data_IF_140446308965
#
_entry.id   IF_140446308965
#
_cell.length_a   1.000
_cell.length_b   1.000
_cell.length_c   1.000
_cell.angle_alpha   90.00
_cell.angle_beta   90.00
_cell.angle_gamma   90.00
#
_symmetry.space_group_name_H-M   'P 1'
#
loop_
_entity.id
_entity.type
_entity.pdbx_description
1 polymer ?
#
# COMPACT_ATOMS: atom_id res chain seq x y z
N UNK A 1 -11.12 15.25 -0.73
CA UNK A 1 -11.33 14.51 -0.51
C UNK A 1 -10.52 13.25 0.21
N UNK A 2 -11.07 13.01 1.58
CA UNK A 2 -9.97 12.37 2.69
C UNK A 2 -10.73 10.80 2.54
N UNK A 3 -11.96 10.74 2.04
CA UNK A 3 -12.71 9.28 2.26
C UNK A 3 -12.55 8.33 1.27
N UNK A 4 -11.80 8.80 0.24
CA UNK A 4 -12.31 7.50 -1.15
C UNK A 4 -11.32 5.90 -0.98
N UNK A 5 -11.19 5.08 -1.85
CA UNK A 5 -10.74 3.91 -1.71
C UNK A 5 -10.52 3.22 -0.19
N UNK A 6 -11.66 3.36 -0.17
CA UNK A 6 -11.67 2.01 1.59
C UNK A 6 -11.32 1.24 1.55
N UNK A 7 -10.20 0.53 1.98
CA UNK A 7 -9.63 -0.86 2.15
C UNK A 7 -9.51 -1.23 3.15
N UNK A 8 -10.07 -2.70 3.64
CA UNK A 8 -9.43 -3.10 4.78
C UNK A 8 -8.30 -4.01 4.86
N UNK A 9 -7.59 -3.40 5.86
CA UNK A 9 -5.86 -3.74 5.00
C UNK A 9 -5.62 -5.50 5.90
N UNK A 10 -4.56 -5.86 5.52
CA UNK A 10 -4.40 -7.24 6.35
C UNK A 10 -3.70 -7.11 7.69
N UNK A 11 -3.38 -5.48 7.71
CA UNK A 11 -2.68 -6.06 9.27
C UNK A 11 -4.17 -5.38 10.37
N UNK A 12 -5.61 -5.15 9.60
CA UNK A 12 -6.34 -4.94 10.56
C UNK A 12 -7.26 -3.23 10.73
N UNK A 13 -6.40 -2.59 9.86
CA UNK A 13 -6.18 -1.16 9.60
C UNK A 13 -7.29 -0.78 8.32
N UNK A 14 -8.22 0.08 8.87
CA UNK A 14 -9.23 1.01 7.42
C UNK A 14 -7.79 1.78 6.86
N UNK A 15 -7.82 1.03 5.09
CA UNK A 15 -7.09 2.40 4.50
C UNK A 15 -7.59 3.34 3.68
N UNK A 16 -7.42 4.44 3.53
CA UNK A 16 -7.87 5.17 2.39
C UNK A 16 -6.99 6.33 1.68
N UNK A 17 -7.43 6.90 0.87
CA UNK A 17 -6.69 7.44 -0.01
C UNK A 17 -7.56 9.54 0.08
N UNK A 18 -6.59 10.20 -0.19
CA UNK A 18 -6.43 12.08 0.28
C UNK A 18 -6.13 12.50 -1.04
N UNK A 19 -6.69 13.51 -2.27
CA UNK A 19 -6.42 14.33 -2.78
C UNK A 19 -5.79 15.54 -2.70
N UNK A 20 -4.91 16.16 -3.92
CA UNK A 20 -3.81 17.14 -3.32
C UNK A 20 -4.39 18.40 -3.15
N UNK A 21 -5.35 18.67 -3.17
CA UNK A 21 -6.23 20.13 -3.23
C UNK A 21 -6.89 20.06 -1.83
N UNK A 22 -7.27 19.71 -0.78
CA UNK A 22 -7.30 19.58 0.33
C UNK A 22 -6.09 19.43 1.33
N UNK A 23 -6.28 20.51 2.59
CA UNK A 23 -5.12 20.43 3.98
C UNK A 23 -6.22 19.81 4.48
N UNK A 24 -5.69 18.96 5.36
CA UNK A 24 -6.85 18.02 6.03
C UNK A 24 -5.61 18.41 7.59
N UNK A 25 -6.49 18.86 8.82
CA UNK A 25 -6.07 18.37 9.75
C UNK A 25 -6.92 17.54 11.03
N UNK A 26 -6.30 16.30 11.04
CA UNK A 26 -6.91 15.24 11.19
C UNK A 26 -7.37 15.07 12.98
N UNK A 27 -8.07 14.59 13.33
CA UNK A 27 -8.16 14.66 14.62
C UNK A 27 -9.90 14.37 14.92
N UNK A 28 -10.03 13.66 16.44
CA UNK A 28 -11.20 13.55 16.82
C UNK A 28 -12.04 14.52 17.16
N UNK A 29 -13.36 14.18 17.17
CA UNK A 29 -14.01 15.49 16.96
C UNK A 29 -13.15 16.21 18.42
N UNK A 30 -13.44 17.53 18.46
CA UNK A 30 -13.19 18.22 20.18
C UNK A 30 -11.75 18.30 20.19
N UNK A 31 -10.60 17.62 19.36
CA UNK A 31 -9.11 17.51 19.27
C UNK A 31 -8.99 19.15 18.48
N UNK A 32 -7.97 19.91 19.28
CA UNK A 32 -7.30 21.21 19.00
C UNK A 32 -6.33 21.23 17.48
N UNK A 33 -6.53 22.26 16.94
CA UNK A 33 -5.94 22.29 15.58
C UNK A 33 -4.06 21.44 15.91
N UNK A 34 -3.59 22.51 16.89
CA UNK A 34 -2.28 22.47 17.16
C UNK A 34 -1.80 20.56 17.07
N UNK A 35 -2.73 20.32 18.03
CA UNK A 35 -2.78 18.64 18.13
C UNK A 35 -3.31 17.45 17.24
N UNK A 36 -3.83 17.55 16.31
CA UNK A 36 -4.09 17.33 14.92
C UNK A 36 -3.03 16.86 13.91
N UNK A 37 -3.47 15.67 13.42
CA UNK A 37 -2.33 15.51 12.75
C UNK A 37 -2.56 15.98 11.03
N UNK A 38 -1.67 16.73 10.43
CA UNK A 38 -1.81 17.36 8.98
C UNK A 38 -1.46 16.10 7.98
N UNK A 39 -2.46 16.28 6.83
CA UNK A 39 -2.49 15.68 6.02
C UNK A 39 -2.49 16.45 4.57
N UNK A 40 -1.53 16.10 3.40
CA UNK A 40 -1.82 16.35 2.39
C UNK A 40 -1.54 15.44 0.93
N UNK A 41 -2.83 14.66 0.29
CA UNK A 41 -2.32 13.72 -0.53
C UNK A 41 -2.02 12.69 -0.44
N UNK A 42 -2.18 11.55 -0.63
CA UNK A 42 -1.28 10.30 -0.37
C UNK A 42 -2.31 9.32 0.54
N UNK A 43 -1.78 8.13 1.01
CA UNK A 43 -2.71 7.60 1.88
C UNK A 43 -2.17 7.22 3.27
N UNK A 44 -3.49 7.10 3.82
CA UNK A 44 -4.02 7.25 5.41
C UNK A 44 -4.64 5.62 6.14
N UNK A 45 -4.17 5.69 7.11
CA UNK A 45 -5.27 4.24 7.53
C UNK A 45 -5.76 4.71 9.48
N UNK A 46 -7.44 4.34 9.52
CA UNK A 46 -7.57 4.59 10.98
C UNK A 46 -7.72 2.56 11.80
N UNK A 47 -7.35 2.88 12.88
CA UNK A 47 -7.03 1.63 13.98
C UNK A 47 -8.91 1.81 13.97
N UNK A 48 -9.41 0.54 13.42
CA UNK A 48 -10.71 1.02 14.01
C UNK A 48 -11.52 0.55 15.59
N UNK A 49 -10.60 0.22 16.19
CA UNK A 49 -10.67 -0.18 17.38
C UNK A 49 -10.43 0.55 18.28
N UNK A 50 -8.89 1.27 18.51
CA UNK A 50 -8.70 2.63 19.07
C UNK A 50 -8.60 3.79 18.15
N UNK A 51 -9.21 3.79 17.37
CA UNK A 51 -9.37 5.34 16.18
C UNK A 51 -8.15 6.28 16.44
N UNK A 52 -7.03 5.27 16.20
CA UNK A 52 -6.02 6.35 16.00
C UNK A 52 -5.55 6.43 14.55
N UNK A 53 -5.81 7.33 13.89
CA UNK A 53 -5.23 7.61 12.68
C UNK A 53 -3.92 8.10 12.27
N UNK A 54 -3.37 8.08 11.08
CA UNK A 54 -1.72 7.97 10.48
C UNK A 54 -1.94 7.96 9.87
N UNK A 55 -1.24 8.95 8.86
CA UNK A 55 -0.77 8.73 7.40
C UNK A 55 0.38 7.65 7.35
N UNK A 56 -0.43 7.17 6.33
CA UNK A 56 0.75 5.83 5.56
C UNK A 56 1.91 6.61 4.52
N UNK A 57 1.54 7.07 3.65
CA UNK A 57 2.07 8.05 2.52
C UNK A 57 1.56 9.39 2.16
N UNK A 58 3.10 10.13 1.96
CA UNK A 58 2.64 12.07 1.58
C UNK A 58 2.63 11.72 -0.17
N UNK A 59 2.60 12.92 -0.06
CA UNK A 59 2.22 13.61 -2.00
C UNK A 59 1.09 12.60 -2.80
N UNK A 60 2.32 12.50 -4.04
CA UNK A 60 0.89 11.85 -5.22
C UNK A 60 0.15 12.72 -5.75
N UNK A 61 -1.05 13.00 -6.48
CA UNK A 61 -1.97 13.97 -6.91
C UNK A 61 -3.22 13.67 -6.25
N UNK A 62 -3.66 12.90 -6.80
CA UNK A 62 -5.15 12.46 -7.14
C UNK A 62 -5.36 10.76 -6.86
N UNK A 63 -4.80 10.31 -5.81
CA UNK A 63 -5.46 9.01 -5.43
C UNK A 63 -6.86 8.40 -5.49
N UNK A 64 -7.47 7.45 -6.77
CA UNK A 64 -8.78 7.19 -6.87
C UNK A 64 -8.90 5.74 -6.71
N UNK A 65 -7.81 4.86 -6.09
CA UNK A 65 -7.92 3.66 -6.05
C UNK A 65 -6.87 3.29 -5.07
N UNK A 66 -7.34 2.06 -4.37
CA UNK A 66 -6.25 1.53 -3.20
C UNK A 66 -6.89 0.00 -3.41
N UNK A 67 -5.47 -1.14 -3.33
CA UNK A 67 -5.48 -2.51 -3.13
C UNK A 67 -4.57 -2.76 -2.98
N UNK A 68 -4.39 -4.00 -2.30
CA UNK A 68 -2.96 -4.67 -1.94
C UNK A 68 -3.19 -6.05 -2.66
N UNK A 69 -2.05 -6.69 -2.65
CA UNK A 69 -1.48 -7.68 -3.37
C UNK A 69 -1.52 -8.83 -2.70
N UNK A 70 -1.43 -10.18 -3.18
CA UNK A 70 -1.30 -11.13 -2.03
C UNK A 70 -0.11 -11.41 -1.30
N UNK A 71 1.03 -10.22 -1.08
CA UNK A 71 1.95 -10.15 -0.37
C UNK A 71 1.40 -8.92 0.42
N UNK A 72 0.28 -8.73 0.65
CA UNK A 72 0.01 -7.24 1.34
C UNK A 72 0.45 -5.84 1.22
N UNK A 73 1.16 -6.14 -0.38
CA UNK A 73 1.85 -4.83 -0.50
C UNK A 73 1.19 -3.89 -1.46
N UNK A 74 0.68 -2.74 -0.75
CA UNK A 74 -0.17 -1.98 -1.66
C UNK A 74 -0.14 -0.99 -2.74
N UNK A 75 -0.91 -0.15 -3.26
CA UNK A 75 -0.89 0.11 -4.55
C UNK A 75 -2.23 1.13 -4.69
N UNK A 76 -1.40 2.19 -5.12
CA UNK A 76 -2.27 3.39 -5.62
C UNK A 76 -3.05 3.63 -7.19
N UNK A 77 -3.94 3.78 -7.69
CA UNK A 77 -4.09 4.25 -9.20
C UNK A 77 -4.09 5.74 -8.87
N UNK A 78 -3.76 6.82 -9.60
CA UNK A 78 -3.52 7.88 -9.90
C UNK A 78 -4.06 8.63 -10.63
N UNK A 79 -4.81 9.86 -10.54
CA UNK A 79 -4.70 10.60 -12.02
C UNK A 79 -4.02 11.60 -11.98
N UNK A 80 -3.95 12.76 -13.01
CA UNK A 80 -2.83 13.60 -13.77
C UNK A 80 -1.56 13.60 -13.96
N UNK A 81 -1.04 12.60 -12.71
CA UNK A 81 0.62 12.15 -13.23
C UNK A 81 0.11 10.88 -13.61
N UNK A 82 1.83 10.02 -13.02
CA UNK A 82 1.67 8.41 -13.69
C UNK A 82 0.41 7.66 -12.75
N UNK A 83 0.24 6.81 -13.32
CA UNK A 83 -0.76 6.37 -13.07
C UNK A 83 -0.80 5.17 -11.54
N UNK A 84 0.43 4.75 -11.44
CA UNK A 84 0.39 3.47 -10.82
C UNK A 84 1.44 4.22 -9.57
N UNK A 85 1.45 3.72 -8.24
CA UNK A 85 2.39 4.04 -6.94
C UNK A 85 2.33 2.70 -6.01
N UNK A 86 3.48 2.20 -5.85
CA UNK A 86 3.50 1.39 -4.69
C UNK A 86 4.06 1.97 -3.71
N UNK A 87 3.07 1.44 -2.39
CA UNK A 87 2.72 1.95 -1.33
C UNK A 87 3.25 1.71 0.07
N UNK A 88 4.70 2.23 -0.18
CA UNK A 88 5.64 1.98 0.91
C UNK A 88 5.40 3.09 2.84
N UNK A 89 5.07 2.52 3.63
CA UNK A 89 5.24 3.62 4.78
C UNK A 89 5.74 4.09 5.30
N UNK A 90 5.69 5.36 5.69
CA UNK A 90 6.51 6.77 5.59
C UNK A 90 7.27 7.28 4.53
N UNK A 91 6.89 6.92 3.17
CA UNK A 91 7.18 7.16 1.52
C UNK A 91 7.02 8.75 1.56
N UNK A 92 7.06 9.69 0.76
CA UNK A 92 7.06 10.52 0.39
C UNK A 92 7.23 10.34 -1.30
N UNK A 93 6.52 10.96 -1.91
CA UNK A 93 6.18 10.73 -3.57
C UNK A 93 5.75 12.32 -4.57
N UNK A 94 6.29 12.20 -5.74
CA UNK A 94 6.39 12.99 -6.73
C UNK A 94 4.45 13.52 -6.67
N UNK A 95 4.27 14.71 -7.15
CA UNK A 95 3.46 15.44 -6.97
C UNK A 95 3.18 16.58 -8.20
N UNK A 96 2.01 16.50 -8.33
CA UNK A 96 1.73 17.86 -9.58
C UNK A 96 2.21 19.44 -9.44
N UNK A 97 1.88 19.66 -7.90
CA UNK A 97 2.25 21.00 -7.35
C UNK A 97 2.48 20.90 -6.17
N UNK A 98 2.60 21.79 -5.63
CA UNK A 98 2.57 22.06 -4.24
C UNK A 98 4.34 21.35 -3.49
N UNK A 99 4.25 21.53 -1.94
CA UNK A 99 5.37 20.89 -1.68
C UNK A 99 5.18 19.78 -0.47
N UNK A 100 6.34 19.18 -0.06
CA UNK A 100 5.89 18.31 0.60
C UNK A 100 5.54 18.87 1.87
N UNK A 101 4.92 18.24 3.39
CA UNK A 101 5.29 18.82 4.80
C UNK A 101 5.89 18.81 5.22
N UNK A 102 6.82 17.92 5.08
CA UNK A 102 8.51 17.60 5.26
C UNK A 102 9.91 18.68 3.99
N UNK A 103 9.94 19.84 4.55
CA UNK A 103 10.62 20.52 4.00
C UNK A 103 12.36 19.51 3.47
N UNK A 104 12.25 18.95 4.21
CA UNK A 104 13.83 18.49 4.44
C UNK A 104 13.66 16.82 3.46
N UNK A 105 12.65 16.49 2.90
CA UNK A 105 12.82 14.92 1.78
C UNK A 105 13.54 15.12 1.29
N UNK A 106 13.90 16.44 0.44
CA UNK A 106 14.88 16.69 -0.97
C UNK A 106 14.83 16.49 -2.25
N UNK A 107 14.21 14.95 -2.06
CA UNK A 107 13.92 14.48 -3.15
C UNK A 107 12.19 13.55 -2.91
N UNK A 108 11.59 13.21 -4.08
CA UNK A 108 10.65 12.46 -3.70
C UNK A 108 10.37 11.02 -4.89
N UNK A 109 10.24 10.39 -4.67
CA UNK A 109 9.82 8.82 -4.86
C UNK A 109 9.16 8.98 -5.84
N UNK A 110 8.79 8.08 -7.09
CA UNK A 110 8.59 8.16 -8.05
C UNK A 110 7.40 6.77 -8.32
N UNK A 111 6.55 6.87 -9.70
CA UNK A 111 5.49 6.04 -9.39
C UNK A 111 6.46 4.40 -10.17
N UNK A 112 5.80 3.22 -9.83
CA UNK A 112 6.19 2.11 -10.75
C UNK A 112 6.12 1.80 -12.16
N UNK A 113 5.06 2.60 -12.50
CA UNK A 113 4.81 2.69 -14.17
C UNK A 113 6.03 3.37 -14.24
N UNK A 114 6.59 3.08 -15.58
CA UNK A 114 7.55 3.76 -16.83
C UNK A 114 7.06 4.48 -17.56
N UNK A 115 5.84 3.86 -18.00
CA UNK A 115 5.23 4.73 -19.43
C UNK A 115 3.93 5.58 -18.81
N UNK A 116 3.03 5.67 -19.67
CA UNK A 116 1.88 6.61 -19.25
C UNK A 116 1.02 5.96 -20.14
N UNK A 117 -0.59 6.62 -19.70
CA UNK A 117 -1.54 5.97 -20.83
C UNK A 117 -1.72 7.29 -21.77
N UNK A 118 -0.80 7.89 -22.05
CA UNK A 118 -1.52 9.55 -22.70
C UNK A 118 -0.40 10.05 -23.34
N UNK A 119 -0.74 10.30 -24.94
CA UNK A 119 0.29 10.53 -25.62
C UNK A 119 0.60 12.48 -25.88
N UNK A 120 0.35 13.03 -24.58
CA UNK A 120 1.05 14.73 -24.87
C UNK A 120 -0.07 15.29 -24.92
N UNK A 121 -0.04 16.29 -25.33
CA UNK A 121 -0.63 17.71 -25.60
C UNK A 121 -1.77 18.04 -24.24
N UNK A 122 -2.67 19.09 -24.78
CA UNK A 122 -3.88 19.33 -23.72
C UNK A 122 -4.75 18.34 -23.25
N UNK A 123 -4.62 18.26 -21.74
CA UNK A 123 -5.59 17.35 -21.34
C UNK A 123 -6.58 16.66 -21.42
N UNK A 124 -7.37 17.45 -22.03
CA UNK A 124 -9.38 17.38 -22.60
C UNK A 124 -8.90 16.75 -24.11
N UNK A 125 -7.71 17.08 -24.63
CA UNK A 125 -7.55 15.81 -26.18
C UNK A 125 -7.74 14.73 -26.12
N UNK A 126 -7.60 13.90 -24.41
CA UNK A 126 -7.82 12.31 -24.18
C UNK A 126 -8.99 11.74 -24.23
N UNK A 127 -9.80 12.80 -24.23
CA UNK A 127 -11.43 12.80 -23.93
C UNK A 127 -12.07 11.59 -25.00
N UNK A 128 -12.54 10.49 -25.14
CA UNK A 128 -13.30 10.05 -26.06
C UNK A 128 -12.81 8.92 -26.80
N UNK A 129 -11.19 8.75 -26.72
CA UNK A 129 -10.93 7.19 -26.58
C UNK A 129 -10.62 6.85 -27.97
N UNK A 130 -10.01 7.96 -28.47
CA UNK A 130 -9.41 8.25 -30.29
C UNK A 130 -8.12 8.65 -29.85
N UNK A 131 -7.66 8.44 -31.03
CA UNK A 131 -6.33 8.80 -31.96
C UNK A 131 -4.77 8.42 -30.78
N UNK A 132 -4.38 9.04 -30.96
CA UNK A 132 -2.63 9.41 -30.22
C UNK A 132 -3.07 8.76 -28.41
N UNK A 133 -4.12 9.14 -27.81
CA UNK A 133 -4.43 8.64 -26.67
C UNK A 133 -5.27 7.49 -26.27
N UNK A 134 -5.82 7.08 -27.14
CA UNK A 134 -6.28 5.37 -27.24
C UNK A 134 -5.52 4.43 -27.34
N UNK A 135 -4.39 4.57 -28.16
CA UNK A 135 -3.40 3.49 -28.57
C UNK A 135 -2.09 3.89 -27.60
N UNK A 136 -1.99 5.07 -26.63
CA UNK A 136 -1.36 5.15 -25.29
C UNK A 136 -2.09 4.49 -24.45
N UNK A 137 -3.51 4.17 -24.70
CA UNK A 137 -4.10 3.69 -23.28
C UNK A 137 -4.99 3.97 -22.97
N UNK A 138 -5.42 5.44 -23.29
CA UNK A 138 -7.08 6.11 -22.39
C UNK A 138 -6.72 6.97 -22.08
N UNK A 139 -5.54 8.27 -21.80
CA UNK A 139 -5.44 8.93 -21.32
C UNK A 139 -4.86 9.19 -19.98
N UNK A 140 -4.95 10.52 -19.05
CA UNK A 140 -4.79 10.55 -17.34
C UNK A 140 -5.53 9.98 -16.62
N UNK A 141 -6.86 9.93 -16.88
CA UNK A 141 -7.61 9.99 -16.18
C UNK A 141 -8.00 8.68 -15.44
N UNK A 142 -7.47 8.05 -14.36
CA UNK A 142 -7.71 6.50 -13.36
C UNK A 142 -8.29 6.93 -12.50
N UNK A 143 -9.33 5.85 -12.28
CA UNK A 143 -9.85 5.56 -11.29
C UNK A 143 -10.23 3.92 -10.42
N UNK A 144 -10.13 3.85 -9.25
CA UNK A 144 -10.63 2.36 -9.04
C UNK A 144 -9.59 1.68 -9.01
N UNK A 145 -9.25 0.61 -7.96
CA UNK A 145 -8.01 -0.07 -7.95
C UNK A 145 -8.27 -1.56 -7.54
N UNK A 146 -7.90 -2.36 -8.36
CA UNK A 146 -8.46 -3.84 -8.10
C UNK A 146 -7.38 -5.19 -8.30
N UNK A 147 -6.75 -5.47 -7.23
CA UNK A 147 -5.77 -6.91 -7.89
C UNK A 147 -6.43 -7.78 -7.36
N UNK A 148 -6.42 -8.34 -9.12
CA UNK A 148 -7.66 -9.63 -9.27
C UNK A 148 -6.74 -10.99 -8.38
N UNK A 149 -7.40 -11.35 -7.42
CA UNK A 149 -7.09 -12.34 -6.58
C UNK A 149 -8.27 -13.51 -6.29
N UNK A 150 -8.92 -13.12 -7.46
CA UNK A 150 -9.96 -14.34 -7.72
C UNK A 150 -9.58 -15.61 -8.45
N UNK A 151 -10.76 -16.53 -8.47
CA UNK A 151 -10.50 -17.65 -9.20
C UNK A 151 -11.40 -18.35 -10.22
N UNK A 152 -12.27 -17.07 -10.88
CA UNK A 152 -12.57 -17.14 -12.09
C UNK A 152 -12.18 -17.55 -12.88
N UNK A 153 -11.53 -16.41 -13.21
CA UNK A 153 -10.68 -16.23 -14.49
C UNK A 153 -9.29 -17.08 -15.05
N UNK A 154 -9.25 -16.79 -15.89
CA UNK A 154 -7.68 -18.10 -16.00
C UNK A 154 -6.21 -16.98 -15.38
N UNK A 155 -5.64 -18.13 -14.71
CA UNK A 155 -4.27 -18.03 -13.99
C UNK A 155 -3.52 -16.21 -14.59
N UNK A 156 -3.49 -16.11 -16.16
CA UNK A 156 -2.88 -15.00 -16.18
C UNK A 156 -3.47 -13.95 -16.10
N UNK A 157 -4.83 -13.49 -15.39
CA UNK A 157 -5.51 -12.11 -14.59
C UNK A 157 -4.86 -12.61 -13.60
N UNK A 158 -4.39 -13.55 -12.63
CA UNK A 158 -4.41 -13.22 -11.31
C UNK A 158 -2.83 -12.75 -10.51
N UNK A 159 -3.34 -11.45 -9.86
CA UNK A 159 -2.36 -10.73 -9.49
C UNK A 159 -1.91 -9.50 -10.28
N UNK A 160 -2.74 -9.65 -11.56
CA UNK A 160 -2.89 -7.94 -12.15
C UNK A 160 -3.53 -6.82 -11.63
N UNK A 161 -3.59 -5.66 -11.52
CA UNK A 161 -4.19 -4.83 -11.46
C UNK A 161 -4.75 -4.41 -12.30
N UNK A 162 -6.50 -3.60 -11.91
CA UNK A 162 -7.10 -3.52 -12.95
C UNK A 162 -7.87 -1.97 -12.67
N UNK A 163 -7.69 -0.66 -13.09
CA UNK A 163 -7.95 0.25 -12.81
C UNK A 163 -8.98 1.01 -14.06
N UNK A 164 -10.23 1.56 -13.58
CA UNK A 164 -11.13 2.64 -14.73
C UNK A 164 -10.31 3.45 -15.42
N UNK A 165 -10.34 3.50 -16.90
CA UNK A 165 -9.51 4.84 -17.43
C UNK A 165 -11.22 5.51 -17.99
N UNK A 166 -11.23 6.70 -17.44
CA UNK A 166 -12.39 7.28 -17.92
C UNK A 166 -12.44 7.87 -19.53
N UNK A 167 -11.05 8.42 -19.74
CA UNK A 167 -11.07 8.86 -21.07
C UNK A 167 -10.96 8.04 -22.31
N UNK A 168 -10.57 7.30 -21.75
CA UNK A 168 -10.23 6.13 -22.69
C UNK A 168 -11.23 5.18 -23.13
N UNK A 169 -12.36 4.84 -22.07
CA UNK A 169 -14.23 4.09 -21.95
C UNK A 169 -13.06 2.73 -22.16
N UNK A 170 -12.54 2.58 -21.05
CA UNK A 170 -11.56 1.04 -20.89
C UNK A 170 -11.34 0.78 -19.50
N UNK A 171 -10.99 -0.67 -19.05
CA UNK A 171 -10.71 -0.79 -18.04
C UNK A 171 -8.94 -1.35 -18.47
N UNK A 172 -7.83 -0.25 -17.69
CA UNK A 172 -6.27 -0.92 -18.00
C UNK A 172 -6.12 -2.26 -17.41
N UNK A 173 -5.29 -2.89 -17.59
CA UNK A 173 -4.34 -4.02 -16.96
C UNK A 173 -3.19 -3.46 -16.80
N UNK A 174 -2.13 -3.88 -15.58
CA UNK A 174 -1.08 -3.74 -15.24
C UNK A 174 -0.78 -4.78 -14.47
N UNK A 175 0.73 -5.27 -15.37
CA UNK A 175 1.24 -7.01 -14.29
C UNK A 175 2.35 -6.08 -13.57
N UNK A 176 2.29 -6.51 -12.34
CA UNK A 176 3.22 -6.50 -11.07
C UNK A 176 4.38 -7.34 -10.96
N UNK A 177 5.60 -6.76 -11.34
CA UNK A 177 6.89 -8.00 -11.00
C UNK A 177 7.59 -7.20 -9.88
N UNK A 178 8.09 -8.41 -8.88
CA UNK A 178 8.95 -7.61 -8.00
C UNK A 178 10.04 -6.99 -8.70
N UNK A 179 10.58 -6.19 -8.26
CA UNK A 179 11.95 -5.25 -8.97
C UNK A 179 12.41 -4.47 -7.97
N UNK A 180 14.00 -4.95 -7.41
CA UNK A 180 14.79 -4.28 -6.88
C UNK A 180 13.93 -4.62 -5.28
N UNK A 181 14.05 -3.54 -4.46
CA UNK A 181 13.42 -3.47 -3.29
C UNK A 181 11.44 -3.54 -3.22
N UNK A 182 11.05 -3.52 -4.37
CA UNK A 182 9.49 -3.02 -4.69
C UNK A 182 9.18 -3.78 -5.57
N UNK A 183 8.32 -2.98 -6.93
CA UNK A 183 7.53 -3.30 -7.46
C UNK A 183 8.31 -2.20 -9.01
N UNK A 184 7.70 -3.04 -10.18
CA UNK A 184 7.59 -2.46 -11.30
C UNK A 184 6.68 -2.62 -12.00
N UNK A 185 5.89 -1.99 -12.79
CA UNK A 185 4.42 -2.05 -13.43
C UNK A 185 5.00 -2.14 -14.75
N UNK A 186 3.91 -3.64 -15.70
CA UNK A 186 4.13 -3.70 -16.83
C UNK A 186 2.63 -3.55 -17.58
N UNK A 187 2.78 -2.98 -18.40
CA UNK A 187 1.68 -2.68 -19.22
C UNK A 187 0.88 -4.94 -19.84
N UNK A 188 -0.21 -4.80 -18.99
CA UNK A 188 -1.02 -5.73 -19.85
C UNK A 188 -2.12 -5.26 -21.09
N UNK A 189 -2.51 -6.18 -21.75
CA UNK A 189 -3.61 -6.15 -22.56
C UNK A 189 -4.58 -5.39 -22.01
N UNK A 190 -5.52 -4.26 -22.15
CA UNK A 190 -6.87 -4.09 -21.74
C UNK A 190 -7.81 -5.27 -20.87
N UNK A 191 -8.45 -4.79 -19.85
CA UNK A 191 -9.44 -5.95 -19.48
C UNK A 191 -10.50 -6.12 -19.88
N UNK A 192 -10.92 -4.73 -20.23
CA UNK A 192 -12.10 -4.60 -21.52
C UNK A 192 -11.88 -2.92 -22.44
N UNK A 193 -12.34 -3.22 -23.14
CA UNK A 193 -12.82 -1.54 -23.73
C UNK A 193 -14.57 -1.33 -23.94
N UNK A 194 -15.09 -0.08 -23.90
CA UNK A 194 -16.57 -0.23 -23.77
C UNK A 194 -16.61 0.97 -25.29
N UNK A 195 -17.52 0.68 -25.84
CA UNK A 195 -18.04 1.26 -27.02
C UNK A 195 -18.87 2.51 -26.86
N UNK A 196 -19.57 2.50 -25.93
CA UNK A 196 -20.54 3.50 -25.28
C UNK A 196 -20.23 4.97 -24.88
N UNK A 197 -19.92 5.65 -25.54
CA UNK A 197 -19.67 6.91 -25.35
C UNK A 197 -20.41 7.65 -23.58
N UNK A 198 -21.10 7.00 -23.27
CA UNK A 198 -21.91 7.30 -21.76
C UNK A 198 -21.05 6.59 -21.11
N UNK A 199 -20.01 5.78 -21.13
CA UNK A 199 -19.46 5.23 -20.14
C UNK A 199 -18.27 5.82 -19.39
N UNK A 200 -18.39 5.55 -17.87
CA UNK A 200 -17.42 6.29 -17.34
C UNK A 200 -17.13 5.01 -16.03
N UNK A 201 -16.22 4.21 -16.07
CA UNK A 201 -16.07 3.09 -15.09
C UNK A 201 -15.49 4.00 -13.81
N UNK A 202 -16.09 3.45 -12.32
CA UNK A 202 -15.77 3.92 -11.52
C UNK A 202 -14.59 3.24 -10.57
N UNK A 203 -15.45 2.08 -10.01
CA UNK A 203 -14.98 1.20 -9.09
C UNK A 203 -14.93 -0.17 -9.63
N UNK A 204 -14.23 -0.86 -9.02
CA UNK A 204 -13.73 -2.60 -9.83
C UNK A 204 -14.11 -3.28 -8.23
N UNK A 205 -14.93 -4.55 -7.93
CA UNK A 205 -14.37 -5.63 -6.90
C UNK A 205 -14.88 -6.73 -7.37
N UNK A 206 -13.87 -7.88 -7.15
CA UNK A 206 -14.11 -9.32 -7.00
C UNK A 206 -15.21 -9.80 -5.93
N UNK A 207 -16.11 -10.73 -6.23
CA UNK A 207 -17.61 -11.10 -5.59
C UNK A 207 -16.75 -12.34 -5.04
N UNK A 208 -17.49 -13.75 -4.09
CA UNK A 208 -17.20 -14.60 -3.74
C UNK A 208 -17.43 -15.97 -4.57
N UNK A 209 -17.73 -15.74 -6.19
CA UNK A 209 -17.62 -16.59 -6.86
C UNK A 209 -16.44 -16.22 -8.22
N UNK A 210 -15.43 -15.16 -7.63
CA UNK A 210 -14.74 -14.69 -8.44
C UNK A 210 -14.88 -13.79 -9.49
N UNK A 211 -16.17 -13.38 -9.78
CA UNK A 211 -16.80 -12.78 -10.48
C UNK A 211 -16.19 -10.95 -10.85
N UNK A 212 -16.15 -10.16 -11.67
CA UNK A 212 -15.91 -8.75 -11.18
C UNK A 212 -16.61 -7.81 -11.55
N UNK A 213 -17.53 -7.06 -10.34
CA UNK A 213 -18.39 -6.59 -10.39
C UNK A 213 -17.45 -4.77 -10.51
N UNK A 214 -17.98 -4.73 -11.34
CA UNK A 214 -17.89 -3.09 -12.04
C UNK A 214 -18.77 -1.80 -12.44
N UNK A 215 -18.87 -0.80 -11.66
CA UNK A 215 -19.79 0.51 -11.55
C UNK A 215 -19.06 1.38 -12.21
N UNK A 216 -20.17 1.98 -12.99
CA UNK A 216 -20.06 3.32 -13.87
C UNK A 216 -21.09 4.17 -13.46
N UNK A 217 -21.18 5.68 -13.67
CA UNK A 217 -21.95 6.52 -13.60
C UNK A 217 -22.12 6.75 -15.06
N UNK A 218 -23.22 6.66 -15.52
CA UNK A 218 -23.94 6.91 -17.07
C UNK A 218 -23.93 8.66 -17.52
N UNK A 219 -22.72 8.68 -17.51
CA UNK A 219 -22.57 10.08 -17.95
C UNK A 219 -21.32 10.89 -19.43
N UNK A 220 -21.91 11.69 -19.96
CA UNK A 220 -21.21 12.69 -20.96
C UNK A 220 -20.36 13.59 -20.04
N UNK A 221 -20.50 13.74 -18.99
CA UNK A 221 -19.18 15.07 -18.00
C UNK A 221 -18.65 13.81 -17.33
N UNK A 222 -17.33 14.58 -17.25
CA UNK A 222 -16.15 13.74 -16.68
C UNK A 222 -15.35 15.22 -16.38
N UNK A 223 -14.30 15.11 -15.76
CA UNK A 223 -13.26 15.87 -15.16
C UNK A 223 -13.34 17.08 -15.27
N UNK A 224 -14.88 18.06 -14.19
CA UNK A 224 -14.43 19.54 -14.20
C UNK A 224 -15.61 19.76 -15.35
N UNK A 225 -16.14 18.73 -16.06
CA UNK A 225 -17.52 19.17 -16.93
C UNK A 225 -18.37 18.33 -16.09
N UNK A 226 -19.17 19.60 -15.81
CA UNK A 226 -20.40 19.17 -15.07
C UNK A 226 -21.83 19.55 -16.19
N UNK A 227 -21.51 19.95 -17.39
CA UNK A 227 -23.05 20.21 -18.47
C UNK A 227 -23.84 18.79 -18.17
N UNK A 228 -24.92 18.78 -18.60
CA UNK A 228 -25.74 17.15 -18.72
C UNK A 228 -25.82 16.39 -17.36
N UNK A 229 -25.20 16.56 -16.74
CA UNK A 229 -24.66 15.25 -15.31
C UNK A 229 -26.39 14.65 -14.95
N UNK A 230 -26.08 13.48 -15.23
CA UNK A 230 -27.33 12.82 -14.64
C UNK A 230 -27.06 12.02 -13.57
N UNK A 231 -27.34 12.33 -12.03
CA UNK A 231 -26.98 12.22 -11.37
C UNK A 231 -27.70 11.13 -10.37
N UNK A 232 -28.79 10.58 -10.95
CA UNK A 232 -29.40 9.08 -10.98
C UNK A 232 -29.19 7.86 -11.41
N UNK A 233 -28.52 8.11 -12.28
CA UNK A 233 -28.06 7.30 -13.56
C UNK A 233 -26.82 6.65 -13.35
N UNK A 234 -26.44 4.87 -12.32
CA UNK A 234 -25.12 4.26 -12.68
C UNK A 234 -25.51 2.33 -12.97
N UNK A 235 -24.51 1.87 -13.57
CA UNK A 235 -24.65 0.87 -13.95
C UNK A 235 -24.14 -0.44 -13.13
N UNK A 236 -24.36 -1.38 -12.56
CA UNK A 236 -23.60 -2.34 -11.86
C UNK A 236 -23.27 -3.29 -13.16
N UNK A 237 -22.18 -3.42 -13.46
CA UNK A 237 -21.47 -4.41 -14.52
C UNK A 237 -21.33 -6.27 -13.74
N UNK A 238 -21.41 -7.09 -14.03
CA UNK A 238 -20.65 -8.47 -13.42
C UNK A 238 -20.50 -9.28 -14.47
N UNK A 239 -18.88 -9.39 -14.62
CA UNK A 239 -17.80 -9.71 -15.51
C UNK A 239 -17.08 -10.91 -15.70
N UNK A 240 -17.95 -12.41 -15.92
CA UNK A 240 -17.47 -13.43 -15.27
C UNK A 240 -16.72 -14.18 -16.83
N UNK A 241 -16.14 -14.92 -16.66
CA UNK A 241 -15.46 -15.80 -17.44
C UNK A 241 -16.52 -17.46 -17.44
N UNK A 242 -17.06 -17.72 -17.97
CA UNK A 242 -18.24 -18.57 -18.46
C UNK A 242 -19.25 -17.77 -17.65
N UNK A 243 -20.05 -18.87 -17.10
CA UNK A 243 -20.97 -19.05 -16.30
C UNK A 243 -20.92 -19.33 -14.87
N UNK A 244 -20.12 -19.24 -13.71
CA UNK A 244 -20.02 -19.58 -12.39
C UNK A 244 -21.36 -19.86 -11.85
N UNK A 245 -21.52 -20.90 -11.11
CA UNK A 245 -22.64 -21.12 -10.17
C UNK A 245 -22.47 -20.26 -9.30
N UNK A 246 -23.53 -18.93 -9.00
CA UNK A 246 -24.14 -18.88 -8.15
C UNK A 246 -24.33 -18.96 -6.94
N UNK A 247 -23.68 -19.43 -5.62
CA UNK A 247 -24.20 -19.66 -4.12
C UNK A 247 -24.00 -18.59 -3.30
N UNK A 248 -25.13 -18.58 -2.58
CA UNK A 248 -25.33 -17.51 -1.45
C UNK A 248 -24.43 -18.02 -0.66
N UNK A 249 -23.75 -16.83 -0.25
CA UNK A 249 -22.47 -16.78 1.08
C UNK A 249 -23.19 -15.99 1.95
N UNK A 250 -23.03 -16.23 3.26
CA UNK A 250 -23.32 -15.58 4.77
C UNK A 250 -22.27 -16.21 5.33
N UNK A 251 -20.55 -15.20 5.58
CA UNK A 251 -19.77 -15.75 6.16
C UNK A 251 -19.73 -15.48 7.46
N UNK A 252 -21.37 -14.50 8.13
CA UNK A 252 -21.35 -13.84 9.54
C UNK A 252 -21.76 -15.01 9.87
N UNK A 253 -22.58 -16.40 9.90
CA UNK A 253 -23.01 -17.54 10.26
C UNK A 253 -22.06 -18.62 10.57
N UNK A 254 -20.67 -18.50 10.33
CA UNK A 254 -19.64 -19.64 10.21
C UNK A 254 -19.11 -19.42 11.45
N UNK A 255 -18.87 -20.33 12.14
CA UNK A 255 -17.90 -20.50 13.69
C UNK A 255 -16.22 -20.01 13.23
N UNK A 256 -15.74 -20.04 14.74
CA UNK A 256 -14.14 -19.60 14.25
C UNK A 256 -13.18 -20.25 13.01
N UNK A 257 -13.49 -21.69 13.51
CA UNK A 257 -13.14 -22.92 12.77
C UNK A 257 -12.82 -22.59 11.41
N UNK A 258 -14.61 -22.40 11.09
CA UNK A 258 -14.71 -22.24 9.38
C UNK A 258 -14.50 -21.10 9.05
N UNK A 259 -14.10 -19.99 9.70
CA UNK A 259 -13.26 -18.79 9.45
C UNK A 259 -12.32 -19.11 9.06
N UNK A 260 -11.31 -19.73 9.78
CA UNK A 260 -10.39 -19.77 9.90
C UNK A 260 -9.62 -20.76 8.46
N UNK A 261 -10.56 -21.35 8.26
CA UNK A 261 -9.85 -22.81 6.77
C UNK A 261 -10.50 -21.81 5.66
N UNK A 262 -10.90 -20.34 5.38
CA UNK A 262 -11.37 -19.72 4.56
C UNK A 262 -9.68 -19.10 4.51
N UNK A 263 -9.20 -18.97 5.42
CA UNK A 263 -7.51 -18.59 5.31
C UNK A 263 -6.95 -18.78 3.92
N UNK A 264 -7.42 -20.42 3.36
CA UNK A 264 -6.42 -21.05 2.89
C UNK A 264 -6.94 -21.01 1.29
N UNK A 265 -8.17 -20.38 1.19
CA UNK A 265 -9.39 -20.41 0.35
C UNK A 265 -8.77 -19.85 -0.95
N UNK A 266 -8.57 -20.40 -2.48
CA UNK A 266 -8.11 -19.67 -3.57
C UNK A 266 -8.79 -18.31 -4.19
N UNK A 267 -9.63 -18.22 -3.68
CA UNK A 267 -10.50 -16.54 -3.81
C UNK A 267 -10.04 -15.97 -2.54
N UNK A 268 -9.29 -14.75 -2.81
CA UNK A 268 -9.04 -14.01 -1.80
C UNK A 268 -9.89 -13.55 -0.93
N UNK A 269 -11.10 -13.31 -1.41
CA UNK A 269 -12.29 -12.28 -1.25
C UNK A 269 -12.95 -13.01 0.05
N UNK A 270 -12.80 -14.46 0.36
CA UNK A 270 -13.03 -15.45 1.73
C UNK A 270 -12.21 -14.76 2.64
N UNK A 271 -10.70 -15.07 2.35
CA UNK A 271 -9.65 -14.79 3.31
C UNK A 271 -9.78 -13.04 3.80
N UNK A 272 -10.02 -12.58 2.98
CA UNK A 272 -10.27 -10.82 3.62
C UNK A 272 -11.21 -11.21 4.12
N UNK A 273 -12.67 -11.58 3.74
CA UNK A 273 -13.62 -11.20 4.79
C UNK A 273 -13.86 -11.42 6.18
N UNK A 274 -13.13 -13.26 5.86
CA UNK A 274 -13.11 -14.08 7.30
C UNK A 274 -12.07 -13.33 8.01
N UNK A 275 -10.99 -13.08 7.59
CA UNK A 275 -10.00 -11.82 8.48
C UNK A 275 -10.51 -11.06 9.22
N UNK A 276 -10.95 -10.10 8.39
CA UNK A 276 -12.21 -9.06 9.17
C UNK A 276 -13.08 -9.86 10.49
N UNK A 277 -13.60 -10.55 9.96
CA UNK A 277 -15.07 -11.27 10.81
C UNK A 277 -14.44 -11.76 12.12
N UNK A 278 -12.86 -12.43 11.81
CA UNK A 278 -12.41 -13.49 13.21
C UNK A 278 -11.90 -11.60 14.33
N UNK A 279 -11.23 -10.53 13.42
CA UNK A 279 -11.22 -9.45 14.05
C UNK A 279 -12.06 -8.52 14.69
N UNK A 280 -13.40 -8.57 14.18
CA UNK A 280 -14.40 -7.67 14.49
C UNK A 280 -14.86 -8.86 15.80
N UNK A 281 -14.61 -10.55 15.80
CA UNK A 281 -15.34 -10.84 17.13
C UNK A 281 -14.31 -10.58 18.34
N UNK A 282 -12.69 -10.92 17.43
CA UNK A 282 -11.38 -11.02 18.63
C UNK A 282 -11.62 -9.90 19.72
N UNK A 283 -12.25 -8.38 18.63
CA UNK A 283 -12.22 -7.02 19.50
C UNK A 283 -13.63 -7.09 20.50
N UNK A 284 -14.76 -8.31 20.53
CA UNK A 284 -15.92 -7.72 21.43
C UNK A 284 -15.43 -9.10 22.45
N UNK A 285 -14.74 -10.35 22.16
CA UNK A 285 -14.66 -11.02 23.10
C UNK A 285 -12.97 -11.49 22.95
N UNK A 286 -12.06 -11.83 23.41
CA UNK A 286 -10.75 -12.47 23.35
C UNK A 286 -11.14 -13.86 22.54
N UNK A 287 -10.46 -14.39 21.92
CA UNK A 287 -10.62 -15.93 21.07
C UNK A 287 -10.17 -17.14 21.73
N UNK A 288 -10.09 -18.09 22.17
CA UNK A 288 -9.22 -19.10 22.87
C UNK A 288 -8.21 -19.06 22.65
N UNK A 289 -7.20 -19.32 23.77
CA UNK A 289 -5.60 -19.71 23.14
C UNK A 289 -5.56 -21.09 22.73
N UNK A 290 -6.63 -21.90 22.75
CA UNK A 290 -6.57 -23.00 21.85
C UNK A 290 -6.81 -22.77 20.28
N UNK A 291 -7.81 -21.53 20.19
CA UNK A 291 -7.98 -21.11 18.62
C UNK A 291 -6.30 -20.53 18.32
N UNK A 292 -6.22 -19.64 18.50
CA UNK A 292 -4.58 -18.99 18.65
C UNK A 292 -3.86 -20.15 18.30
N UNK A 293 -3.44 -21.31 18.85
CA UNK A 293 -2.53 -22.06 18.87
C UNK A 293 -2.82 -22.94 17.74
N UNK A 294 -4.24 -23.14 17.05
CA UNK A 294 -4.61 -23.56 15.93
C UNK A 294 -4.02 -22.80 14.90
N UNK A 295 -4.10 -21.71 14.94
CA UNK A 295 -3.42 -20.37 13.85
C UNK A 295 -2.77 -20.63 13.33
N UNK A 296 -1.85 -20.62 14.73
CA UNK A 296 0.01 -21.24 14.25
C UNK A 296 0.08 -22.26 14.21
N UNK A 297 -0.53 -22.90 14.49
CA UNK A 297 -0.07 -24.32 13.59
C UNK A 297 -0.26 -24.76 12.69
N UNK A 298 -1.45 -24.01 11.95
CA UNK A 298 -2.00 -23.60 10.53
C UNK A 298 -0.82 -22.76 9.85
N UNK A 299 -0.12 -21.79 10.48
CA UNK A 299 1.08 -21.03 9.74
C UNK A 299 2.49 -21.66 9.54
N UNK A 300 2.80 -22.58 10.72
CA UNK A 300 3.80 -23.16 10.94
C UNK A 300 3.62 -24.73 9.58
N UNK A 301 2.48 -25.03 8.86
CA UNK A 301 2.66 -26.10 8.18
C UNK A 301 2.22 -25.92 7.10
N UNK A 302 1.16 -24.42 6.52
CA UNK A 302 0.98 -23.35 5.08
C UNK A 302 2.21 -23.76 4.30
N UNK A 303 1.55 -24.20 3.40
CA UNK A 303 2.70 -24.65 1.77
C UNK A 303 2.18 -22.95 1.24
N UNK A 304 3.54 -22.21 0.85
CA UNK A 304 3.24 -21.18 0.01
C UNK A 304 3.15 -19.65 0.98
N UNK A 305 3.89 -18.77 0.05
CA UNK A 305 3.95 -17.54 0.82
C UNK A 305 2.66 -16.67 0.85
N UNK A 306 1.87 -16.70 0.56
CA UNK A 306 0.51 -16.10 0.26
C UNK A 306 -0.20 -16.81 1.66
N UNK A 307 -0.37 -18.27 1.70
CA UNK A 307 -1.01 -18.40 3.01
C UNK A 307 -0.53 -18.47 3.78
N UNK A 308 0.62 -18.18 4.07
CA UNK A 308 1.80 -17.75 5.23
C UNK A 308 1.00 -16.87 5.66
N UNK A 309 1.36 -15.83 5.03
CA UNK A 309 1.21 -14.36 5.17
C UNK A 309 -0.46 -13.96 5.25
N UNK A 310 -1.60 -14.80 5.17
CA UNK A 310 -2.91 -14.20 5.79
C UNK A 310 -3.31 -15.21 7.04
N UNK A 311 -2.16 -16.23 7.61
CA UNK A 311 -2.20 -16.80 8.85
C UNK A 311 -1.66 -15.93 10.09
N UNK A 312 -0.65 -15.37 9.25
CA UNK A 312 0.53 -14.40 10.12
C UNK A 312 -0.46 -12.88 10.42
N UNK A 313 -1.07 -12.40 9.31
CA UNK A 313 -2.32 -11.19 9.86
C UNK A 313 -3.03 -11.72 10.10
N UNK A 314 -3.19 -13.07 10.58
CA UNK A 314 -4.76 -13.74 11.50
C UNK A 314 -4.53 -13.52 12.74
N UNK A 315 -3.30 -13.90 13.03
CA UNK A 315 -2.24 -14.06 14.17
C UNK A 315 -2.79 -12.42 14.85
N UNK A 316 -2.09 -11.55 14.04
CA UNK A 316 -2.01 -10.23 14.65
C UNK A 316 -3.32 -9.69 14.92
N UNK A 317 -4.27 -9.90 14.20
CA UNK A 317 -5.37 -9.30 14.30
C UNK A 317 -6.66 -10.09 14.98
N UNK A 318 -6.30 -11.15 15.56
CA UNK A 318 -6.85 -11.76 16.79
C UNK A 318 -6.45 -12.11 17.69
N UNK A 319 -4.70 -11.72 18.30
CA UNK A 319 -4.14 -11.65 19.33
C UNK A 319 -4.51 -10.86 20.32
N UNK A 320 -4.82 -11.15 21.26
CA UNK A 320 -4.78 -9.64 22.07
C UNK A 320 -3.34 -8.68 22.07
N UNK A 321 -3.27 -7.68 21.75
CA UNK A 321 -2.24 -6.62 21.57
C UNK A 321 -1.15 -7.09 19.99
N UNK A 322 -1.82 -7.97 19.22
CA UNK A 322 -0.96 -8.62 17.89
C UNK A 322 0.26 -9.42 18.49
N UNK A 323 1.22 -9.73 17.92
CA UNK A 323 1.60 -10.91 17.69
C UNK A 323 2.97 -10.31 18.65
N UNK A 324 3.44 -11.79 19.59
CA UNK A 324 4.87 -11.64 20.32
C UNK A 324 5.81 -10.99 19.76
N UNK A 325 7.32 -9.95 20.86
CA UNK A 325 8.19 -10.01 20.09
C UNK A 325 9.05 -11.37 20.23
N UNK A 326 8.48 -12.53 20.83
CA UNK A 326 9.14 -13.48 20.97
C UNK A 326 8.83 -14.46 19.22
N UNK A 327 7.53 -14.31 18.83
CA UNK A 327 7.13 -14.59 17.56
C UNK A 327 7.77 -14.04 16.68
N UNK A 328 7.29 -12.56 16.54
CA UNK A 328 8.32 -11.82 15.48
C UNK A 328 9.99 -11.92 15.42
N UNK A 329 10.56 -12.08 16.42
CA UNK A 329 11.71 -12.82 16.26
C UNK A 329 12.35 -13.82 16.07
N UNK A 330 11.36 -15.01 15.54
CA UNK A 330 11.62 -16.36 15.31
C UNK A 330 11.51 -15.75 14.39
N UNK A 331 10.46 -15.42 13.42
CA UNK A 331 10.15 -15.23 11.98
C UNK A 331 11.23 -14.32 11.45
N UNK A 332 12.38 -13.92 11.92
CA UNK A 332 13.21 -12.53 11.32
C UNK A 332 14.18 -13.89 10.51
N UNK A 333 14.31 -14.72 11.04
CA UNK A 333 14.96 -15.70 10.45
C UNK A 333 13.74 -16.71 9.23
N UNK A 334 12.97 -16.80 9.00
CA UNK A 334 12.19 -17.28 8.11
C UNK A 334 12.75 -17.36 6.90
N UNK A 335 12.34 -18.13 5.90
CA UNK A 335 12.96 -18.18 4.30
C UNK A 335 12.12 -17.37 3.51
N UNK A 336 11.23 -16.83 3.75
CA UNK A 336 10.68 -15.71 2.65
C UNK A 336 10.79 -14.30 3.12
N UNK A 337 11.36 -14.09 2.26
CA UNK A 337 11.41 -12.45 2.73
C UNK A 337 10.41 -11.64 3.23
N UNK A 338 8.95 -11.91 3.29
CA UNK A 338 8.02 -10.93 3.04
C UNK A 338 7.29 -11.22 4.54
N UNK A 339 7.56 -12.75 5.18
CA UNK A 339 7.37 -13.17 6.42
C UNK A 339 8.17 -12.54 7.40
N UNK A 340 9.39 -12.28 6.67
CA UNK A 340 10.67 -11.31 7.84
C UNK A 340 10.26 -10.14 7.78
N UNK A 341 9.91 -9.45 6.54
CA UNK A 341 9.23 -8.49 6.38
C UNK A 341 8.00 -7.24 6.89
N UNK A 342 7.04 -8.53 6.88
CA UNK A 342 5.57 -8.84 8.12
C UNK A 342 5.76 -8.66 9.45
N UNK A 343 7.04 -9.51 9.56
CA UNK A 343 7.31 -9.37 11.72
C UNK A 343 7.87 -8.39 11.87
N UNK A 344 8.96 -7.73 10.88
CA UNK A 344 9.63 -6.32 11.37
C UNK A 344 8.48 -5.22 11.25
N UNK A 345 7.53 -4.99 10.23
CA UNK A 345 6.66 -4.38 10.20
C UNK A 345 5.25 -4.24 11.58
N UNK A 346 4.67 -5.67 11.67
CA UNK A 346 4.12 -5.30 12.59
C UNK A 346 4.42 -5.23 14.47
N UNK A 347 5.59 -5.95 14.27
CA UNK A 347 6.43 -5.30 15.73
C UNK A 347 6.75 -4.18 15.69
N UNK A 348 7.15 -3.54 15.04
CA UNK A 348 7.33 -2.22 14.98
C UNK A 348 6.22 -1.08 15.29
N UNK A 349 5.19 -1.49 14.61
CA UNK A 349 3.96 -0.86 14.66
C UNK A 349 3.71 -0.27 16.48
N UNK A 350 4.47 -0.98 16.95
CA UNK A 350 3.90 -0.77 18.60
C UNK A 350 4.88 0.30 19.01
N UNK A 351 5.63 0.58 18.49
CA UNK A 351 6.63 2.29 18.65
C UNK A 351 7.58 2.02 20.25
N UNK A 352 7.48 0.69 20.40
CA UNK A 352 8.21 -0.34 21.92
C UNK A 352 8.57 -1.22 21.39
N UNK A 353 10.38 -1.61 21.92
CA UNK A 353 11.03 -2.34 21.11
C UNK A 353 12.08 -2.28 22.28
N UNK A 354 12.65 -3.55 22.61
CA UNK A 354 13.90 -4.39 23.10
C UNK A 354 14.89 -4.15 22.48
N UNK A 355 15.80 -3.62 23.36
CA UNK A 355 17.57 -4.00 22.76
C UNK A 355 17.75 -5.07 21.97
N UNK A 356 17.44 -6.28 22.55
CA UNK A 356 17.31 -7.60 22.01
C UNK A 356 16.83 -7.98 20.60
N UNK A 357 15.50 -7.42 20.59
CA UNK A 357 14.84 -7.17 19.14
C UNK A 357 15.33 -6.30 18.08
N UNK A 358 15.91 -5.38 18.70
CA UNK A 358 16.52 -4.32 17.91
C UNK A 358 17.95 -4.70 17.18
N UNK A 359 18.76 -5.23 18.47
CA UNK A 359 19.81 -5.92 17.97
C UNK A 359 19.85 -6.74 16.94
N UNK A 360 18.30 -7.51 16.75
CA UNK A 360 18.42 -8.80 15.61
C UNK A 360 17.93 -8.04 14.34
N UNK A 361 17.27 -6.89 14.59
CA UNK A 361 17.25 -6.22 13.42
C UNK A 361 18.23 -5.35 12.44
N UNK A 362 19.36 -5.24 13.70
CA UNK A 362 20.30 -4.09 13.22
C UNK A 362 21.10 -5.65 12.16
N UNK A 363 21.34 -6.64 12.71
CA UNK A 363 22.33 -7.85 12.13
C UNK A 363 21.16 -8.36 11.03
N UNK A 364 20.09 -7.92 10.77
CA UNK A 364 19.35 -8.63 10.03
C UNK A 364 19.75 -7.37 9.04
N UNK A 365 19.60 -6.18 8.89
CA UNK A 365 19.96 -5.10 7.98
C UNK A 365 21.63 -5.63 7.26
N UNK A 366 22.15 -5.89 8.36
CA UNK A 366 23.69 -6.44 7.69
C UNK A 366 23.75 -7.99 6.89
N UNK A 367 23.20 -8.20 7.28
CA UNK A 367 22.97 -9.89 6.80
C UNK A 367 22.02 -10.43 5.55
N UNK A 368 20.96 -9.49 5.45
CA UNK A 368 19.82 -10.30 4.37
C UNK A 368 20.27 -9.63 3.17
N UNK A 369 20.12 -10.87 2.19
CA UNK A 369 20.20 -10.73 0.93
C UNK A 369 18.76 -9.98 0.40
N UNK A 370 18.05 -9.61 1.08
CA UNK A 370 16.53 -9.36 0.35
C UNK A 370 16.51 -7.80 0.45
N UNK A 371 16.56 -7.38 -0.37
CA UNK A 371 16.40 -5.43 -0.52
C UNK A 371 14.99 -5.47 -0.19
N UNK A 372 14.10 -6.18 -0.36
CA UNK A 372 12.51 -6.27 0.04
C UNK A 372 12.50 -6.14 1.66
N UNK A 373 13.03 -7.31 1.94
CA UNK A 373 13.81 -6.60 3.92
C UNK A 373 14.46 -5.79 3.95
N UNK A 374 15.37 -5.03 3.74
CA UNK A 374 15.79 -3.92 3.70
C UNK A 374 15.08 -3.00 3.77
N UNK A 375 14.03 -2.63 2.72
CA UNK A 375 13.06 -1.68 2.75
C UNK A 375 11.94 -2.08 4.03
N UNK A 376 11.78 -3.16 4.25
CA UNK A 376 10.78 -2.65 5.66
C UNK A 376 11.33 -2.42 7.06
N UNK A 377 13.31 -2.86 7.09
CA UNK A 377 13.90 -2.20 7.67
C UNK A 377 13.81 -0.85 7.64
N UNK A 378 13.86 -0.16 6.03
CA UNK A 378 14.20 1.32 6.10
C UNK A 378 13.39 2.19 6.43
N UNK A 379 11.62 1.72 6.49
CA UNK A 379 10.56 2.01 6.60
C UNK A 379 10.73 1.80 8.25
N UNK A 380 10.89 1.17 8.72
CA UNK A 380 10.67 0.88 10.19
C UNK A 380 11.31 1.92 11.25
N UNK A 381 12.82 2.42 10.48
CA UNK A 381 13.55 3.23 11.01
C UNK A 381 12.37 4.72 11.57
N UNK A 382 11.29 4.88 10.80
CA UNK A 382 10.61 6.10 10.95
C UNK A 382 9.85 5.88 12.33
N UNK A 383 9.30 4.33 12.61
CA UNK A 383 8.88 3.69 14.01
C UNK A 383 10.07 3.68 14.99
N UNK A 384 10.69 4.24 14.93
CA UNK A 384 11.71 4.04 15.88
C UNK A 384 11.82 5.38 17.21
N UNK A 385 12.13 5.40 17.91
CA UNK A 385 12.74 6.37 18.62
C UNK A 385 13.72 7.15 17.73
N UNK A 386 13.89 8.54 17.64
CA UNK A 386 15.60 8.83 17.44
C UNK A 386 16.97 8.53 17.49
N UNK A 387 17.06 8.11 18.91
CA UNK A 387 17.82 7.66 19.55
C UNK A 387 18.25 6.30 18.90
N UNK A 388 17.52 5.13 18.62
CA UNK A 388 17.49 3.88 18.26
C UNK A 388 17.73 3.87 17.20
N UNK A 389 17.82 4.45 16.07
CA UNK A 389 17.83 4.41 15.03
C UNK A 389 19.06 4.20 13.93
N UNK A 390 19.90 4.97 14.71
CA UNK A 390 21.32 5.18 14.75
C UNK A 390 22.44 3.91 13.78
N UNK A 391 22.25 2.76 15.08
CA UNK A 391 23.16 1.71 14.40
C UNK A 391 21.99 0.60 13.17
N UNK A 392 20.82 0.68 13.58
CA UNK A 392 19.96 0.12 12.18
C UNK A 392 20.40 1.11 10.72
N UNK A 393 20.09 2.45 10.83
CA UNK A 393 21.13 3.43 9.62
C UNK A 393 22.38 2.94 9.22
N UNK A 394 23.36 2.71 10.31
CA UNK A 394 24.42 2.46 10.00
C UNK A 394 24.72 1.18 9.06
N UNK A 395 23.53 0.37 9.39
CA UNK A 395 24.10 -0.84 8.53
C UNK A 395 23.75 -0.75 7.36
N UNK A 396 22.21 -0.43 7.16
CA UNK A 396 20.96 -0.06 5.85
C UNK A 396 22.11 0.25 4.54
N UNK A 397 23.46 1.98 4.95
CA UNK A 397 23.84 2.36 4.49
C UNK A 397 24.90 2.16 4.00
N UNK A 398 25.24 0.52 4.23
CA UNK A 398 26.63 0.07 3.86
C UNK A 398 26.59 -0.83 2.71
N UNK A 399 25.56 -1.00 1.93
CA UNK A 399 24.96 -1.88 0.76
C UNK A 399 25.26 -1.00 -0.22
N UNK A 400 26.27 -1.21 -0.99
CA UNK A 400 26.58 0.00 -2.27
C UNK A 400 25.06 -0.61 -3.31
N UNK A 401 25.23 -1.85 -3.48
CA UNK A 401 24.21 -2.60 -4.43
C UNK A 401 23.03 -1.68 -4.54
N UNK A 402 22.23 -1.40 -3.45
CA UNK A 402 21.43 -0.10 -2.76
C UNK A 402 20.88 0.91 -3.90
N UNK A 403 22.17 1.57 -3.97
CA UNK A 403 22.66 2.85 -4.81
C UNK A 403 21.99 3.28 -6.11
N UNK A 404 21.40 2.29 -6.52
CA UNK A 404 20.62 2.66 -7.67
C UNK A 404 19.35 1.86 -7.52
N UNK A 405 18.58 1.41 -6.53
CA UNK A 405 17.24 0.73 -6.13
C UNK A 405 16.48 2.24 -5.86
N UNK A 406 15.17 1.91 -6.20
CA UNK A 406 13.98 3.15 -6.55
C UNK A 406 13.68 3.37 -5.36
N UNK A 407 13.75 3.14 -4.14
CA UNK A 407 12.91 2.85 -3.09
C UNK A 407 14.51 3.33 -1.61
N UNK A 408 14.97 2.54 -1.71
CA UNK A 408 15.78 2.46 -0.59
C UNK A 408 17.11 3.62 0.05
N UNK A 409 17.54 4.43 -0.93
CA UNK A 409 17.83 5.36 -1.01
C UNK A 409 17.37 6.57 -0.16
N UNK A 410 16.10 6.66 -0.68
CA UNK A 410 15.33 7.97 -0.04
C UNK A 410 14.15 6.87 1.32
N UNK A 411 14.11 6.07 1.19
CA UNK A 411 13.08 5.55 2.36
C UNK A 411 14.63 5.63 3.62
N UNK A 412 15.69 5.23 3.33
CA UNK A 412 16.87 5.58 4.44
C UNK A 412 16.72 6.60 4.44
N UNK A 413 16.87 7.91 3.58
CA UNK A 413 16.85 9.44 4.24
C UNK A 413 15.64 9.95 4.94
N UNK A 414 14.55 9.45 4.45
CA UNK A 414 12.95 9.83 5.24
C UNK A 414 13.33 9.13 6.71
N UNK A 415 13.85 7.98 7.17
CA UNK A 415 14.39 7.41 8.72
C UNK A 415 15.16 8.20 9.37
N UNK A 416 16.57 8.83 8.16
CA UNK A 416 17.15 9.53 9.36
C UNK A 416 17.78 11.00 8.73
N UNK A 417 16.65 12.04 8.21
CA UNK A 417 16.83 13.37 8.33
C UNK A 417 16.62 13.41 9.81
N UNK A 418 15.63 13.27 10.32
CA UNK A 418 15.54 13.95 11.50
C UNK A 418 16.74 14.35 12.76
N UNK A 419 17.69 12.87 12.72
CA UNK A 419 19.11 12.33 13.72
C UNK A 419 20.03 13.82 12.67
N UNK A 420 19.95 14.41 11.74
CA UNK A 420 20.91 15.32 11.09
C UNK A 420 20.68 16.63 12.24
N UNK A 421 19.50 16.78 12.65
CA UNK A 421 19.10 17.74 13.68
C UNK A 421 19.12 17.40 14.48
N UNK A 422 19.28 16.59 15.15
CA UNK A 422 19.28 16.05 16.25
C UNK A 422 20.90 15.45 17.04
N UNK A 423 21.52 15.64 15.79
CA UNK A 423 23.09 15.15 16.63
C UNK A 423 24.06 15.15 15.15
N UNK A 424 24.43 16.64 15.44
CA UNK A 424 24.87 17.11 13.49
C UNK A 424 26.44 16.67 13.84
N UNK A 425 27.39 15.90 14.71
CA UNK A 425 28.05 15.35 14.81
C UNK A 425 28.41 14.27 14.27
N UNK A 426 27.63 13.59 15.07
CA UNK A 426 27.29 12.25 14.40
C UNK A 426 26.75 11.52 13.36
N UNK A 427 25.85 12.42 13.07
CA UNK A 427 25.00 12.63 10.84
C UNK A 427 26.75 12.62 9.93
N UNK A 428 27.62 13.66 10.15
CA UNK A 428 28.42 14.08 9.73
C UNK A 428 29.76 12.96 9.43
N UNK A 429 29.70 11.73 10.68
CA UNK A 429 30.18 11.09 10.52
C UNK A 429 29.89 9.77 9.71
N UNK A 430 28.59 9.82 9.88
CA UNK A 430 27.63 8.42 8.90
C UNK A 430 27.63 9.10 7.34
N UNK A 431 28.58 10.28 6.99
CA UNK A 431 28.68 10.41 5.66
C UNK A 431 29.69 9.94 5.32
N UNK A 432 30.65 9.56 5.92
CA UNK A 432 31.95 8.75 5.55
C UNK A 432 31.74 7.08 5.57
N UNK A 433 30.67 6.58 6.48
CA UNK A 433 30.62 5.67 6.09
C UNK A 433 29.35 5.06 5.46
N UNK A 434 28.77 5.80 5.30
CA UNK A 434 27.21 5.62 3.68
C UNK A 434 28.13 5.31 2.87
N UNK A 435 27.67 4.26 1.76
CA UNK A 435 28.13 4.22 0.57
C UNK A 435 26.90 4.35 -0.72
N UNK A 436 26.00 4.99 -0.02
CA UNK A 436 24.97 5.18 -0.67
C UNK A 436 25.14 7.02 -1.36
N UNK A 437 25.40 7.46 -2.54
CA UNK A 437 25.58 8.82 -2.74
C UNK A 437 24.70 9.75 -2.20
N UNK A 438 23.32 9.58 -2.62
CA UNK A 438 22.04 10.44 -1.64
C UNK A 438 22.12 10.49 -0.35
N UNK A 439 22.58 9.33 0.59
CA UNK A 439 22.38 10.02 1.80
C UNK A 439 23.17 11.04 1.73
N UNK A 440 24.85 10.65 1.46
CA UNK A 440 25.96 11.81 1.84
C UNK A 440 25.30 12.82 1.49
N UNK A 441 25.02 13.16 0.52
CA UNK A 441 24.73 14.49 -0.23
C UNK A 441 23.43 15.33 1.04
N UNK A 442 22.68 14.51 1.20
CA UNK A 442 21.54 15.13 1.85
C UNK A 442 22.23 14.84 3.44
N UNK A 443 22.48 14.30 3.53
CA UNK A 443 22.91 14.53 5.69
C UNK A 443 24.28 15.99 5.29
N UNK A 444 25.13 15.79 4.16
CA UNK A 444 25.50 17.43 3.95
C UNK A 444 24.44 18.50 3.81
N UNK A 445 23.83 18.39 2.84
CA UNK A 445 22.44 19.58 2.75
C UNK A 445 22.12 19.87 3.93
N UNK A 446 21.61 18.81 4.75
CA UNK A 446 21.02 19.70 6.15
C UNK A 446 21.73 19.61 7.21
N UNK A 447 22.88 19.26 7.10
CA UNK A 447 23.85 19.75 8.42
C UNK A 447 24.38 21.07 8.28
N UNK A 448 24.27 21.66 6.48
CA UNK A 448 24.95 22.95 6.05
C UNK A 448 23.67 24.13 6.25
N UNK A 449 22.42 23.70 6.55
CA UNK A 449 21.13 24.28 6.87
C UNK A 449 20.59 24.72 8.34
N UNK A 450 21.54 23.88 9.42
CA UNK A 450 21.46 23.97 10.25
C UNK A 450 22.09 25.28 11.05
N UNK A 451 21.59 26.23 12.19
CA UNK A 451 22.28 27.15 12.11
C UNK A 451 23.05 26.65 13.45
N UNK A 452 24.17 27.45 13.78
CA UNK A 452 24.89 27.03 14.69
C UNK A 452 24.36 27.09 16.32
#
# INVERSE_FOLDING_TARGET
NIYNGLTWGPDGWLYGCHGIVANSYVGKPGTPKDERTPMNCGVWRVHPVSHRFEPVTHGTTNPWGLDYDENGQFFITNCVIKHLWHVIPGAHYQRMYGQDLNAHTYELMTSVADYLHWGGGPWQSSRGGEGVHDAAGGGHAHVGCMIYLGDNRPSKYRGRLFTCNLHGRRVNSDQLNEHGSGYQSERAPDFLKVDDPWFRGLELAYGPDGGVYMTDWSDIGECHDYKDIHRENGRIYKITYGQPKHQPVDLAKLDNEELLKLQQHPNAWFARHARRLLQERASQKPLSSSFLKRVQDEFDHANGRAKRLRLLWTLQVTTPNGISEDFATKLLSDKEPYVRGWAIQLRLEKQEVSSSFLDQLVNLAKTDPSPTVRLFLASGLQRLPLAKRWDLAAALVNHPEDAKDANLPLMIWYGIEPLVASNKTRALQFVVQSKLPVIRQHIARRAAGLSE
#
